data_IF_349869909684
#
_entry.id   IF_349869909684
#
_cell.length_a   1.000
_cell.length_b   1.000
_cell.length_c   1.000
_cell.angle_alpha   90.00
_cell.angle_beta   90.00
_cell.angle_gamma   90.00
#
_symmetry.space_group_name_H-M   'P 1'
#
loop_
_entity.id
_entity.type
_entity.pdbx_description
1 polymer ?
#
# COMPACT_ATOMS: atom_id res chain seq x y z
N UNK A 1 -14.96 -82.06 63.50
CA UNK A 1 -15.49 -82.70 62.17
C UNK A 1 -14.71 -81.79 60.86
N UNK A 2 -13.19 -82.07 60.73
CA UNK A 2 -12.60 -83.22 60.10
C UNK A 2 -12.72 -83.14 58.59
N UNK A 3 -12.07 -82.52 57.83
CA UNK A 3 -11.70 -83.44 56.55
C UNK A 3 -10.42 -82.50 55.92
N UNK A 4 -9.42 -83.18 55.90
CA UNK A 4 -8.08 -82.49 54.89
C UNK A 4 -8.19 -83.51 54.08
N UNK A 5 -7.38 -82.74 52.67
CA UNK A 5 -6.86 -83.58 51.82
C UNK A 5 -5.74 -82.86 51.04
N UNK A 6 -4.31 -83.26 51.36
CA UNK A 6 -3.23 -83.77 50.49
C UNK A 6 -3.77 -83.44 48.51
N UNK A 7 -2.97 -83.28 47.67
CA UNK A 7 -1.29 -82.89 47.66
C UNK A 7 -1.15 -83.02 46.05
N UNK A 8 -0.10 -82.97 45.66
CA UNK A 8 0.72 -82.91 44.39
C UNK A 8 0.34 -82.51 43.01
N UNK A 9 0.30 -81.74 42.10
CA UNK A 9 2.28 -81.53 41.58
C UNK A 9 2.14 -82.64 40.51
N UNK A 10 2.25 -82.03 39.43
CA UNK A 10 3.00 -82.50 37.89
C UNK A 10 3.13 -81.60 36.85
N UNK A 11 4.76 -81.18 36.84
CA UNK A 11 5.20 -80.58 35.91
C UNK A 11 4.96 -80.12 34.37
N UNK A 12 5.77 -79.54 33.65
CA UNK A 12 6.16 -79.47 32.20
C UNK A 12 5.30 -79.07 30.92
N UNK A 13 5.78 -77.85 30.74
CA UNK A 13 6.64 -76.98 29.46
C UNK A 13 6.01 -76.79 28.04
N UNK A 14 7.00 -75.82 27.54
CA UNK A 14 7.08 -75.43 26.67
C UNK A 14 5.80 -74.48 25.84
N UNK A 15 6.59 -73.31 25.14
CA UNK A 15 6.06 -72.05 24.42
C UNK A 15 4.75 -71.12 24.65
N UNK A 16 4.76 -70.20 24.18
CA UNK A 16 5.40 -68.98 23.23
C UNK A 16 6.27 -68.18 23.63
N UNK A 17 6.78 -67.68 22.49
CA UNK A 17 7.34 -66.44 22.51
C UNK A 17 7.03 -65.19 22.64
N UNK A 18 6.34 -64.36 23.30
CA UNK A 18 6.39 -62.70 22.45
C UNK A 18 6.79 -61.62 23.11
N UNK A 19 8.02 -61.38 22.78
CA UNK A 19 8.83 -59.98 22.74
C UNK A 19 8.08 -58.68 22.88
N UNK A 20 7.82 -57.74 23.64
CA UNK A 20 7.71 -56.44 23.18
C UNK A 20 8.02 -55.28 23.99
N UNK A 21 9.51 -54.50 23.55
CA UNK A 21 10.29 -53.65 24.60
C UNK A 21 9.19 -52.55 25.12
N UNK A 22 10.02 -51.66 26.35
CA UNK A 22 9.56 -50.73 26.32
C UNK A 22 9.67 -49.57 25.56
N UNK A 23 9.65 -48.84 25.12
CA UNK A 23 9.72 -47.31 24.44
C UNK A 23 8.69 -46.42 24.74
N UNK A 24 9.03 -45.78 25.76
CA UNK A 24 8.65 -44.79 26.74
C UNK A 24 9.44 -43.65 27.19
N UNK A 25 10.64 -43.39 26.88
CA UNK A 25 12.04 -42.63 27.82
C UNK A 25 12.59 -41.94 26.38
N UNK A 26 12.29 -41.85 25.27
CA UNK A 26 13.42 -40.83 23.91
C UNK A 26 12.61 -39.75 23.71
N UNK A 27 11.77 -38.82 24.19
CA UNK A 27 11.16 -37.89 23.87
C UNK A 27 10.98 -36.44 24.17
N UNK A 28 12.22 -35.94 24.74
CA UNK A 28 12.41 -35.04 25.81
C UNK A 28 13.87 -34.45 25.57
N UNK A 29 14.14 -34.25 24.22
CA UNK A 29 14.92 -33.01 24.12
C UNK A 29 14.43 -32.28 23.69
N UNK A 30 14.26 -30.98 24.43
CA UNK A 30 13.47 -29.38 24.53
C UNK A 30 14.61 -28.65 23.70
N UNK A 31 13.85 -29.13 21.85
CA UNK A 31 14.68 -28.08 20.85
C UNK A 31 14.50 -26.84 20.96
N UNK A 32 15.87 -26.33 21.34
CA UNK A 32 15.66 -24.55 21.64
C UNK A 32 15.59 -23.96 20.76
N UNK A 33 14.85 -24.17 19.52
CA UNK A 33 14.17 -23.26 18.44
C UNK A 33 12.48 -23.53 19.00
N UNK A 34 12.27 -24.42 19.33
CA UNK A 34 10.75 -24.84 19.92
C UNK A 34 10.28 -23.89 20.82
N UNK A 35 11.82 -23.85 21.99
CA UNK A 35 11.47 -23.05 23.31
C UNK A 35 11.46 -21.36 22.59
N UNK A 36 12.53 -20.95 21.34
CA UNK A 36 12.56 -19.73 21.05
C UNK A 36 10.94 -19.10 20.50
N UNK A 37 10.43 -19.82 19.70
CA UNK A 37 9.41 -20.09 18.68
C UNK A 37 7.91 -19.67 19.72
N UNK A 38 8.09 -20.49 21.06
CA UNK A 38 7.07 -20.43 22.27
C UNK A 38 7.39 -18.64 22.89
N UNK A 39 8.36 -18.19 23.19
CA UNK A 39 9.11 -17.03 23.41
C UNK A 39 8.41 -16.45 22.28
N UNK A 40 8.57 -15.90 21.35
CA UNK A 40 8.19 -14.93 20.27
C UNK A 40 7.07 -14.97 19.92
N UNK A 41 6.01 -15.88 19.86
CA UNK A 41 4.85 -15.94 20.28
C UNK A 41 4.21 -15.39 21.10
N UNK A 42 4.60 -15.59 22.64
CA UNK A 42 4.24 -14.93 23.84
C UNK A 42 4.64 -13.36 23.74
N UNK A 43 5.54 -12.97 22.85
CA UNK A 43 5.96 -11.49 23.04
C UNK A 43 5.25 -11.15 22.18
N UNK A 44 4.71 -11.41 21.06
CA UNK A 44 3.86 -11.32 20.35
C UNK A 44 2.38 -10.87 20.57
N UNK A 45 2.15 -11.75 20.89
CA UNK A 45 0.76 -11.53 21.47
C UNK A 45 0.87 -10.86 22.49
N UNK A 46 1.55 -10.41 23.47
CA UNK A 46 1.53 -9.60 24.40
C UNK A 46 1.42 -8.10 24.01
N UNK A 47 2.40 -8.42 22.21
CA UNK A 47 2.10 -6.69 21.81
C UNK A 47 1.08 -6.64 20.94
N UNK A 48 0.31 -7.44 20.59
CA UNK A 48 -1.06 -7.04 19.81
C UNK A 48 -1.82 -6.49 20.99
N UNK A 49 -2.11 -7.11 22.15
CA UNK A 49 -2.97 -6.57 23.11
C UNK A 49 -2.55 -5.45 23.72
N UNK A 50 -1.31 -4.89 24.08
CA UNK A 50 -1.09 -3.82 24.25
C UNK A 50 -1.57 -3.12 23.45
N UNK A 51 -1.32 -3.33 21.93
CA UNK A 51 -1.82 -2.62 20.74
C UNK A 51 -3.36 -2.24 20.83
N UNK A 52 -4.25 -3.32 21.07
CA UNK A 52 -5.83 -3.38 21.23
C UNK A 52 -6.13 -2.10 22.49
N UNK A 53 -5.11 -2.37 23.53
CA UNK A 53 -5.82 -1.57 24.89
C UNK A 53 -5.42 0.18 24.51
N UNK A 54 -3.93 0.71 23.77
CA UNK A 54 -3.82 1.45 22.97
C UNK A 54 -5.21 1.85 22.08
N UNK A 55 -5.87 1.12 21.53
CA UNK A 55 -6.40 1.83 20.22
C UNK A 55 -7.88 1.91 21.53
N UNK A 56 -8.07 1.36 22.54
CA UNK A 56 -8.96 1.52 23.47
C UNK A 56 -9.28 3.01 24.31
N UNK A 57 -7.87 3.21 24.11
CA UNK A 57 -8.08 4.75 25.08
C UNK A 57 -8.88 5.80 24.41
N UNK A 58 -9.44 6.86 24.99
CA UNK A 58 -9.87 8.19 25.07
C UNK A 58 -8.86 8.89 23.74
N UNK A 59 -9.15 9.31 22.98
CA UNK A 59 -8.47 10.09 21.85
C UNK A 59 -7.65 11.16 22.85
N UNK A 60 -8.47 11.81 23.64
CA UNK A 60 -7.51 12.94 24.47
C UNK A 60 -7.06 11.75 25.84
N UNK A 61 -6.81 10.78 25.82
CA UNK A 61 -5.72 10.28 26.97
C UNK A 61 -4.28 9.84 25.99
N UNK A 62 -4.72 9.79 24.67
CA UNK A 62 -3.72 9.43 23.92
C UNK A 62 -2.73 10.80 23.66
N UNK A 63 -3.26 11.76 23.33
CA UNK A 63 -2.76 13.60 23.39
C UNK A 63 -2.33 13.61 24.24
N UNK A 64 -2.81 13.33 25.59
CA UNK A 64 -2.28 13.45 26.82
C UNK A 64 -0.53 12.91 27.21
N UNK A 65 -1.01 11.73 26.72
CA UNK A 65 0.32 11.02 26.39
C UNK A 65 1.42 11.26 25.57
N UNK A 66 0.91 11.37 24.51
CA UNK A 66 1.97 12.56 23.10
C UNK A 66 2.35 13.84 24.04
N UNK A 67 1.94 14.05 24.64
CA UNK A 67 2.26 15.74 25.37
C UNK A 67 3.27 15.26 26.35
N UNK A 68 3.05 14.35 26.90
CA UNK A 68 4.04 13.85 28.18
C UNK A 68 5.47 13.37 27.41
N UNK A 69 5.75 12.84 26.23
CA UNK A 69 6.77 12.86 25.67
C UNK A 69 6.44 12.95 24.35
N UNK A 70 6.76 14.26 23.59
CA UNK A 70 6.41 14.59 22.19
C UNK A 70 7.17 14.37 21.18
N UNK A 71 8.45 13.51 21.78
CA UNK A 71 9.97 13.30 20.39
C UNK A 71 9.42 12.59 19.83
N UNK A 72 8.70 11.13 20.39
CA UNK A 72 7.88 10.39 18.84
C UNK A 72 7.23 10.69 18.21
N UNK A 73 5.94 11.86 18.35
CA UNK A 73 5.27 12.47 17.53
C UNK A 73 6.20 13.34 16.57
N UNK A 74 6.76 13.96 17.10
CA UNK A 74 7.48 15.07 16.15
C UNK A 74 8.77 14.40 15.33
N UNK A 75 9.27 13.46 15.79
CA UNK A 75 9.93 12.18 14.88
C UNK A 75 8.90 11.63 13.67
N UNK A 76 7.85 11.37 13.58
CA UNK A 76 7.38 10.94 12.97
C UNK A 76 6.12 11.83 12.03
N UNK A 77 6.23 13.19 12.23
CA UNK A 77 6.09 14.14 11.63
C UNK A 77 7.09 14.92 10.81
N UNK A 78 8.27 14.65 11.14
CA UNK A 78 9.25 15.15 10.10
C UNK A 78 9.88 14.09 9.02
N UNK A 79 8.92 13.01 9.10
CA UNK A 79 9.37 12.31 8.09
C UNK A 79 8.23 12.56 6.48
N UNK A 80 8.96 12.07 5.68
CA UNK A 80 8.72 13.17 4.14
C UNK A 80 7.59 11.93 3.37
N UNK A 81 6.39 11.50 3.69
CA UNK A 81 5.07 10.98 3.60
C UNK A 81 4.50 10.81 1.81
N UNK A 82 5.15 12.50 1.19
CA UNK A 82 4.80 12.75 0.17
C UNK A 82 4.99 11.94 -1.18
N UNK A 83 4.72 11.13 -2.23
CA UNK A 83 4.79 10.68 -3.30
C UNK A 83 5.30 11.36 -4.17
N UNK A 84 4.92 12.91 -4.02
CA UNK A 84 5.43 14.03 -4.85
C UNK A 84 6.55 14.46 -4.50
N UNK A 85 7.77 14.85 -5.32
CA UNK A 85 8.89 15.48 -4.84
C UNK A 85 8.53 16.68 -5.14
N UNK A 86 8.90 17.37 -3.36
CA UNK A 86 8.48 18.85 -3.53
C UNK A 86 9.60 19.74 -4.56
N UNK A 87 8.95 20.71 -5.21
CA UNK A 87 9.49 21.43 -5.92
C UNK A 87 10.87 22.58 -5.59
N UNK A 88 11.70 21.90 -6.07
CA UNK A 88 12.88 22.80 -5.19
C UNK A 88 14.52 21.76 -4.68
N UNK A 89 13.60 20.74 -4.82
CA UNK A 89 15.26 19.70 -4.73
C UNK A 89 15.55 19.37 -6.25
N UNK A 90 16.53 20.42 -6.38
CA UNK A 90 17.61 20.11 -7.43
C UNK A 90 18.56 19.53 -7.16
N UNK A 91 19.31 18.58 -7.38
CA UNK A 91 20.87 17.72 -6.90
C UNK A 91 21.03 18.85 -7.53
N UNK A 92 21.89 19.93 -7.27
CA UNK A 92 22.89 20.23 -7.59
C UNK A 92 23.96 19.53 -7.86
N UNK A 93 24.67 19.31 -8.92
CA UNK A 93 25.84 18.66 -9.12
C UNK A 93 26.90 19.68 -8.82
N UNK A 94 27.41 20.01 -7.75
CA UNK A 94 28.79 20.15 -6.83
C UNK A 94 28.81 20.03 -5.78
N UNK A 95 29.48 19.13 -5.03
CA UNK A 95 29.86 18.93 -3.60
C UNK A 95 28.89 19.07 -2.44
N UNK A 96 29.01 17.97 -1.83
CA UNK A 96 29.07 17.69 -0.32
C UNK A 96 29.01 16.09 -0.42
N UNK A 97 29.70 15.30 -0.02
CA UNK A 97 29.69 13.74 0.04
C UNK A 97 30.07 13.52 1.64
N UNK A 98 29.03 14.32 2.28
CA UNK A 98 29.39 14.62 3.63
C UNK A 98 27.89 15.16 4.51
N UNK A 99 26.94 14.31 3.76
CA UNK A 99 25.29 14.98 4.46
C UNK A 99 24.59 14.07 4.23
N UNK A 100 25.32 13.05 3.96
CA UNK A 100 23.81 11.56 3.49
C UNK A 100 23.92 10.94 5.26
N UNK A 101 24.92 11.42 6.34
CA UNK A 101 25.27 10.71 7.75
C UNK A 101 23.77 11.05 8.90
N UNK A 102 23.50 12.17 8.53
CA UNK A 102 22.67 12.64 9.52
C UNK A 102 21.41 13.37 9.78
N UNK A 103 20.57 12.36 9.08
CA UNK A 103 19.34 12.05 9.20
C UNK A 103 18.82 10.37 8.74
N UNK A 104 19.28 9.71 9.68
CA UNK A 104 18.27 8.52 10.51
C UNK A 104 17.13 9.09 11.25
N UNK A 105 16.50 10.56 11.20
CA UNK A 105 16.11 11.01 12.27
C UNK A 105 14.66 11.56 11.49
N UNK A 106 14.71 12.48 10.44
CA UNK A 106 14.05 13.05 9.56
C UNK A 106 14.81 14.35 9.25
N UNK A 107 13.49 15.18 8.64
CA UNK A 107 14.61 16.55 7.96
C UNK A 107 13.54 17.19 9.25
N UNK A 108 14.39 18.28 9.75
CA UNK A 108 13.62 18.92 11.07
C UNK A 108 13.31 20.37 10.68
N UNK A 109 13.17 20.57 9.28
CA UNK A 109 11.91 21.55 8.77
C UNK A 109 11.07 21.15 8.35
N UNK A 110 11.00 20.05 8.04
CA UNK A 110 9.06 18.83 7.70
C UNK A 110 8.40 18.99 8.37
N UNK A 111 7.03 19.73 8.57
CA UNK A 111 6.41 19.01 9.91
C UNK A 111 4.87 18.90 9.07
N UNK A 112 4.67 17.57 8.90
CA UNK A 112 3.88 16.79 8.22
C UNK A 112 3.29 16.67 9.84
N UNK A 113 1.59 17.34 10.32
CA UNK A 113 1.20 17.43 11.19
C UNK A 113 -0.45 16.76 11.04
N UNK A 114 -0.50 16.10 9.65
CA UNK A 114 -1.79 15.96 9.11
C UNK A 114 -2.84 14.87 9.87
N UNK A 115 -2.10 14.01 10.16
CA UNK A 115 -2.46 13.11 11.18
C UNK A 115 -2.96 13.25 12.02
N UNK A 116 -2.66 14.12 13.37
CA UNK A 116 -2.79 14.36 14.63
C UNK A 116 -3.79 15.51 14.50
N UNK A 117 -3.56 16.63 13.50
CA UNK A 117 -4.92 17.32 12.93
C UNK A 117 -5.60 16.32 12.50
N UNK A 118 -5.91 15.68 11.85
CA UNK A 118 -7.35 14.57 11.94
C UNK A 118 -7.98 13.85 13.05
N UNK A 119 -7.20 14.17 13.89
CA UNK A 119 -7.24 13.29 15.27
C UNK A 119 -8.55 14.33 16.34
N UNK A 120 -7.77 15.25 16.48
CA UNK A 120 -8.21 16.87 16.47
C UNK A 120 -9.08 17.14 16.52
N UNK A 121 -9.41 16.93 14.72
CA UNK A 121 -10.86 17.45 14.28
C UNK A 121 -12.00 16.03 14.50
N UNK A 122 -11.32 15.21 14.60
CA UNK A 122 -12.26 13.73 14.91
C UNK A 122 -12.58 13.97 16.41
N UNK A 123 -12.36 14.34 17.22
CA UNK A 123 -12.49 14.37 19.08
C UNK A 123 -13.41 15.73 19.02
N UNK A 124 -12.75 17.41 17.94
CA UNK A 124 -13.88 18.03 17.97
C UNK A 124 -15.54 17.46 18.22
N UNK A 125 -15.46 16.66 16.63
CA UNK A 125 -16.84 16.75 16.21
C UNK A 125 -16.97 15.23 16.70
N UNK A 126 -16.58 14.29 17.59
CA UNK A 126 -16.94 13.46 18.87
C UNK A 126 -18.15 14.11 19.31
N UNK A 127 -17.20 15.16 20.48
CA UNK A 127 -17.55 15.96 21.60
C UNK A 127 -18.55 16.85 21.38
N UNK A 128 -18.66 17.45 19.88
CA UNK A 128 -20.06 18.18 19.36
C UNK A 128 -21.13 17.47 19.27
N UNK A 129 -22.19 17.79 19.64
CA UNK A 129 -23.68 16.77 19.77
C UNK A 129 -23.92 17.82 18.13
N UNK A 130 -24.39 16.74 17.16
CA UNK A 130 -24.51 16.86 15.51
C UNK A 130 -25.62 17.12 15.36
N UNK A 131 -26.57 17.18 16.49
CA UNK A 131 -27.67 18.46 16.43
C UNK A 131 -27.56 19.67 16.47
N UNK A 132 -26.64 19.96 17.32
CA UNK A 132 -26.34 21.67 18.62
C UNK A 132 -25.58 22.41 17.47
N UNK A 133 -24.78 21.89 16.19
CA UNK A 133 -23.69 22.68 16.20
C UNK A 133 -23.87 22.28 13.99
N UNK A 134 -24.82 23.67 13.93
CA UNK A 134 -24.40 24.22 12.44
C UNK A 134 -23.81 23.98 11.48
N UNK A 135 -22.07 24.74 12.21
CA UNK A 135 -21.33 24.59 11.51
C UNK A 135 -20.60 23.01 11.15
N UNK A 136 -20.67 22.57 11.92
CA UNK A 136 -20.12 20.74 11.75
C UNK A 136 -21.02 20.17 10.62
N UNK A 137 -22.55 19.85 10.87
CA UNK A 137 -23.54 19.91 9.51
C UNK A 137 -22.76 20.23 7.98
N UNK A 138 -22.82 21.68 7.96
CA UNK A 138 -22.13 22.19 6.72
C UNK A 138 -20.57 21.45 6.53
N UNK A 139 -19.73 21.64 7.46
CA UNK A 139 -18.20 21.01 7.22
C UNK A 139 -18.55 19.42 6.79
N UNK A 140 -19.19 18.40 7.16
CA UNK A 140 -19.27 16.83 6.74
C UNK A 140 -20.36 17.24 5.09
N UNK A 141 -21.54 17.83 4.89
CA UNK A 141 -21.96 17.96 3.75
C UNK A 141 -20.88 18.81 2.58
N UNK A 142 -19.64 19.13 3.11
CA UNK A 142 -18.86 20.11 1.90
C UNK A 142 -17.76 18.97 1.81
N UNK A 143 -17.50 18.07 2.72
CA UNK A 143 -16.56 17.09 2.93
C UNK A 143 -17.16 15.75 1.73
N UNK A 144 -18.73 15.57 1.80
CA UNK A 144 -19.20 14.93 0.54
C UNK A 144 -18.34 15.19 -0.67
N UNK A 145 -18.05 14.42 -1.66
CA UNK A 145 -17.62 14.73 -3.23
C UNK A 145 -18.50 14.59 -4.07
N UNK A 146 -19.11 15.77 -4.28
CA UNK A 146 -20.42 15.64 -5.54
C UNK A 146 -19.72 15.03 -6.77
N UNK A 147 -20.50 14.18 -6.94
CA UNK A 147 -20.04 13.37 -8.82
C UNK A 147 -20.52 14.72 -9.44
N UNK A 148 -19.06 14.99 -10.11
CA UNK A 148 -19.08 16.36 -11.08
C UNK A 148 -19.77 15.49 -12.31
N UNK A 149 -20.21 15.98 -13.42
CA UNK A 149 -20.36 15.33 -14.67
C UNK A 149 -19.11 15.20 -15.58
N UNK A 150 -19.02 13.95 -16.08
CA UNK A 150 -17.88 13.79 -16.73
C UNK A 150 -17.99 14.80 -17.91
N UNK A 151 -17.15 15.89 -18.17
CA UNK A 151 -17.61 17.16 -18.98
C UNK A 151 -15.74 16.46 -19.67
N UNK A 152 -15.86 16.50 -21.08
CA UNK A 152 -14.90 16.91 -21.83
C UNK A 152 -14.11 18.11 -21.60
N UNK A 153 -12.96 17.93 -20.74
CA UNK A 153 -11.90 18.66 -19.85
C UNK A 153 -11.24 19.86 -21.33
N UNK A 154 -10.94 18.67 -22.20
CA UNK A 154 -9.52 18.78 -23.09
C UNK A 154 -10.95 19.75 -24.74
N UNK A 155 -12.00 19.47 -24.65
CA UNK A 155 -12.83 20.03 -25.51
C UNK A 155 -12.78 22.21 -25.23
N UNK A 156 -12.35 22.71 -23.42
CA UNK A 156 -12.69 23.50 -23.41
C UNK A 156 -11.08 24.56 -24.31
N UNK A 157 -11.38 25.31 -24.62
CA UNK A 157 -10.15 26.97 -25.22
C UNK A 157 -9.74 25.97 -26.52
N UNK A 158 -10.27 25.17 -27.39
CA UNK A 158 -10.07 25.09 -28.68
C UNK A 158 -8.27 23.88 -28.39
N UNK A 159 -8.31 22.85 -27.53
CA UNK A 159 -7.54 22.03 -27.23
C UNK A 159 -8.37 21.06 -27.87
N UNK A 160 -9.15 20.47 -28.41
CA UNK A 160 -10.40 19.42 -29.56
C UNK A 160 -10.71 20.21 -30.76
N UNK A 161 -9.55 19.37 -32.12
CA UNK A 161 -10.18 20.22 -33.27
C UNK A 161 -11.53 19.50 -33.19
N UNK A 162 -12.18 20.67 -34.34
CA UNK A 162 -13.51 21.07 -34.49
C UNK A 162 -13.79 20.84 -35.85
N UNK A 163 -14.39 20.26 -36.50
CA UNK A 163 -14.63 20.35 -38.15
C UNK A 163 -15.85 21.29 -38.20
N UNK A 164 -15.72 22.30 -38.16
CA UNK A 164 -16.50 23.48 -38.27
C UNK A 164 -16.02 24.57 -39.21
N UNK A 165 -17.27 25.16 -40.05
CA UNK A 165 -16.58 25.79 -41.57
C UNK A 165 -16.69 27.47 -40.69
N UNK A 166 -15.33 28.00 -41.22
CA UNK A 166 -15.47 29.40 -40.40
C UNK A 166 -15.24 29.95 -41.74
N UNK A 167 -16.78 31.05 -41.89
CA UNK A 167 -16.64 31.73 -43.08
C UNK A 167 -15.91 33.00 -43.32
N UNK A 168 -15.31 33.22 -42.86
CA UNK A 168 -14.07 34.53 -42.76
C UNK A 168 -13.21 33.93 -43.47
N UNK A 169 -12.44 32.43 -43.13
CA UNK A 169 -11.14 31.93 -44.27
C UNK A 169 -11.88 30.88 -45.28
N UNK A 170 -12.94 30.90 -45.45
CA UNK A 170 -13.66 30.05 -46.92
C UNK A 170 -13.36 31.26 -47.93
N UNK A 171 -12.62 30.51 -49.22
CA UNK A 171 -12.29 30.98 -50.57
C UNK A 171 -11.08 31.99 -49.69
N UNK A 172 -10.46 31.97 -48.92
CA UNK A 172 -8.93 33.00 -48.26
C UNK A 172 -8.09 33.14 -49.24
N UNK A 173 -7.71 31.59 -49.90
CA UNK A 173 -6.83 31.69 -51.33
C UNK A 173 -7.32 30.98 -52.56
N UNK A 174 -7.21 31.48 -53.79
CA UNK A 174 -7.56 30.66 -54.71
C UNK A 174 -6.58 29.28 -54.84
N UNK A 175 -6.63 27.81 -55.32
CA UNK A 175 -6.08 26.43 -54.87
C UNK A 175 -4.84 26.73 -56.12
N UNK A 176 -3.84 26.86 -55.75
CA UNK A 176 -2.42 27.09 -57.07
C UNK A 176 -2.14 25.64 -57.20
N UNK A 177 -2.25 24.92 -58.66
CA UNK A 177 -1.87 24.26 -59.39
C UNK A 177 -0.02 23.75 -58.85
N UNK A 178 -0.22 22.59 -57.86
CA UNK A 178 1.34 22.00 -58.18
C UNK A 178 1.73 20.94 -59.29
N UNK A 179 3.09 21.53 -59.96
CA UNK A 179 3.12 20.59 -61.19
C UNK A 179 3.98 19.59 -60.10
N UNK A 180 3.88 18.64 -60.10
CA UNK A 180 4.36 17.65 -59.55
C UNK A 180 5.58 17.20 -60.27
N UNK A 181 6.71 17.01 -59.85
CA UNK A 181 7.93 16.23 -61.05
C UNK A 181 7.53 14.86 -61.40
N UNK A 182 7.80 14.01 -62.94
CA UNK A 182 7.40 12.81 -63.34
C UNK A 182 8.28 12.13 -62.32
N UNK A 183 9.31 11.97 -61.72
CA UNK A 183 9.90 10.98 -61.00
C UNK A 183 9.21 10.94 -59.19
N UNK A 184 8.27 12.23 -58.68
CA UNK A 184 7.83 12.13 -57.29
C UNK A 184 7.04 11.02 -56.92
N UNK A 185 5.89 10.01 -57.99
CA UNK A 185 5.49 9.18 -58.02
C UNK A 185 6.38 7.74 -57.32
N UNK A 186 7.32 7.53 -57.98
CA UNK A 186 8.53 6.85 -58.08
C UNK A 186 9.09 6.72 -56.76
N UNK A 187 9.68 8.39 -56.70
CA UNK A 187 10.56 8.48 -55.36
C UNK A 187 9.38 7.69 -54.22
N UNK A 188 8.35 8.30 -54.24
CA UNK A 188 7.27 8.27 -53.04
C UNK A 188 7.17 6.89 -52.51
N UNK A 189 6.96 6.02 -53.48
CA UNK A 189 6.95 4.90 -53.60
C UNK A 189 7.96 4.25 -52.29
N UNK A 190 9.26 4.63 -53.00
CA UNK A 190 10.65 3.66 -52.32
C UNK A 190 11.48 4.76 -51.16
N UNK A 191 10.70 5.81 -51.06
CA UNK A 191 11.44 6.60 -50.07
C UNK A 191 11.67 6.21 -48.67
N UNK A 192 10.95 5.10 -48.16
CA UNK A 192 10.65 4.77 -46.65
C UNK A 192 11.62 3.41 -46.63
N UNK A 193 11.78 2.67 -47.87
CA UNK A 193 12.17 1.10 -48.46
C UNK A 193 11.03 0.14 -48.39
N UNK A 194 9.91 0.66 -48.18
CA UNK A 194 8.67 -0.10 -47.99
C UNK A 194 8.11 -0.37 -48.89
N UNK A 195 8.31 -1.72 -49.34
CA UNK A 195 7.61 -2.48 -50.52
C UNK A 195 6.09 -2.24 -50.61
N UNK A 196 5.33 -1.32 -50.90
CA UNK A 196 3.71 -1.40 -51.14
C UNK A 196 3.23 -2.09 -51.94
N UNK A 197 3.10 -3.99 -51.42
CA UNK A 197 2.43 -4.54 -52.30
C UNK A 197 1.80 -4.31 -53.11
N UNK A 198 1.94 -4.13 -54.51
CA UNK A 198 0.46 -3.67 -55.03
C UNK A 198 -0.68 -4.82 -55.15
N UNK A 199 -1.27 -4.31 -54.58
CA UNK A 199 -2.86 -5.49 -54.78
C UNK A 199 -3.14 -5.80 -56.02
N UNK A 200 -2.96 -6.66 -56.43
CA UNK A 200 -3.59 -7.35 -57.89
C UNK A 200 -5.15 -6.87 -58.05
N UNK A 201 -5.52 -5.81 -59.30
CA UNK A 201 -6.55 -5.24 -59.74
C UNK A 201 -7.49 -6.87 -59.73
N UNK A 202 -8.19 -7.46 -59.20
CA UNK A 202 -9.17 -8.22 -59.46
C UNK A 202 -9.95 -7.60 -60.66
N UNK A 203 -9.97 -8.22 -61.78
CA UNK A 203 -10.90 -7.94 -63.22
C UNK A 203 -10.08 -7.34 -64.39
#
# INVERSE_FOLDING_TARGET
>A
MVESDSDLGFDDDVTDRIMHEPVRSLFCDTDSNISEAYSDLIASSKKTLDSMLELQQSISEQVAGYMRDPSKMIKGMQQNRSAVALFGNVPDSTENIKKEEAYADGDPELLDDSEFYQQLLKEFFETIDPSSSETAFYALKRLQTKKRKIVDRRASKSRKIRYHVHEKIVNFMAPRPMDLPPMAPKLFENLFGLKTQKPASGA
#
